data_IF_840931822333
#
_entry.id   IF_840931822333
#
_cell.length_a   1.000
_cell.length_b   1.000
_cell.length_c   1.000
_cell.angle_alpha   90.00
_cell.angle_beta   90.00
_cell.angle_gamma   90.00
#
_symmetry.space_group_name_H-M   'P 1'
#
loop_
_entity.id
_entity.type
_entity.pdbx_description
1 polymer ?
#
# COMPACT_ATOMS: atom_id res chain seq x y z
N UNK A 1 10.90 -4.52 -24.18
CA UNK A 1 10.33 -3.14 -24.09
C UNK A 1 9.66 -2.96 -22.68
N UNK A 2 10.24 -2.00 -21.71
CA UNK A 2 9.63 -1.94 -20.54
C UNK A 2 9.02 -0.87 -20.46
N UNK A 3 7.50 -1.05 -20.16
CA UNK A 3 6.98 0.68 -19.55
C UNK A 3 7.22 0.89 -18.43
N UNK A 4 6.70 1.87 -18.00
CA UNK A 4 6.69 2.52 -16.61
C UNK A 4 5.55 2.38 -16.27
N UNK A 5 4.78 1.26 -15.37
CA UNK A 5 3.50 1.52 -14.74
C UNK A 5 3.51 3.04 -13.96
N UNK A 6 2.10 3.23 -13.76
CA UNK A 6 1.29 4.38 -13.29
C UNK A 6 0.54 3.75 -12.34
N UNK A 7 0.38 4.19 -11.19
CA UNK A 7 -0.59 4.09 -9.92
C UNK A 7 -1.38 5.29 -9.61
N UNK A 8 -2.69 4.96 -9.34
CA UNK A 8 -3.24 6.00 -8.77
C UNK A 8 -4.18 5.22 -7.25
N UNK A 9 -4.55 6.11 -6.20
CA UNK A 9 -4.79 5.76 -5.15
C UNK A 9 -6.30 6.34 -4.91
N UNK A 10 -7.28 5.26 -4.66
CA UNK A 10 -8.52 6.16 -4.04
C UNK A 10 -8.84 5.77 -2.69
N UNK A 11 -9.71 6.88 -1.89
CA UNK A 11 -10.64 5.87 -0.44
C UNK A 11 -11.66 5.14 -0.84
N UNK A 12 -11.57 4.13 -0.50
CA UNK A 12 -12.48 2.98 -0.86
C UNK A 12 -14.07 3.45 0.22
N UNK A 13 -15.25 3.63 -0.47
CA UNK A 13 -16.21 3.31 0.84
C UNK A 13 -16.92 1.88 1.09
N UNK A 14 -17.37 1.53 2.07
CA UNK A 14 -17.50 0.23 2.52
C UNK A 14 -16.67 -0.97 2.37
N UNK A 15 -17.29 -2.35 2.71
CA UNK A 15 -15.95 -3.74 2.68
C UNK A 15 -16.34 -4.50 1.25
N UNK A 16 -16.70 -4.01 1.05
CA UNK A 16 -17.18 -4.95 -0.47
C UNK A 16 -16.12 -5.40 -1.45
N UNK A 17 -14.70 -5.01 -1.59
CA UNK A 17 -13.37 -5.20 -1.76
C UNK A 17 -12.89 -6.45 -1.21
N UNK A 18 -13.19 -6.68 0.34
CA UNK A 18 -12.54 -7.81 1.01
C UNK A 18 -13.40 -9.14 0.36
N UNK A 19 -14.68 -8.81 -0.07
CA UNK A 19 -15.19 -10.44 -0.34
C UNK A 19 -14.26 -11.45 -1.53
N UNK A 20 -13.75 -12.47 -1.02
CA UNK A 20 -13.28 -13.19 -1.85
C UNK A 20 -11.38 -12.89 -1.59
N UNK A 21 -10.72 -11.76 -1.33
CA UNK A 21 -9.61 -11.38 -1.32
C UNK A 21 -9.08 -12.65 0.28
N UNK A 22 -7.54 -12.71 -0.46
CA UNK A 22 -6.75 -13.52 0.54
C UNK A 22 -6.20 -12.66 1.49
N UNK A 23 -5.85 -11.87 2.23
CA UNK A 23 -4.89 -10.79 3.28
C UNK A 23 -3.75 -12.01 3.29
N UNK A 24 -2.63 -11.12 2.96
CA UNK A 24 -1.14 -11.59 3.66
C UNK A 24 -1.25 -10.05 4.62
N UNK A 25 -0.22 -11.05 5.57
CA UNK A 25 -0.08 -10.45 7.19
C UNK A 25 1.34 -10.04 6.88
N UNK A 26 0.91 -8.38 7.12
CA UNK A 26 2.14 -7.60 6.79
C UNK A 26 2.26 -6.80 8.58
N UNK A 27 3.99 -6.49 8.28
CA UNK A 27 4.14 -5.73 9.64
C UNK A 27 4.89 -4.72 9.17
N UNK A 28 4.76 -3.67 9.34
CA UNK A 28 5.49 -2.61 8.85
C UNK A 28 5.77 -1.40 9.99
N UNK A 29 6.56 -0.22 9.56
CA UNK A 29 6.87 0.82 10.50
C UNK A 29 7.34 1.85 9.76
N UNK A 30 7.00 3.20 9.79
CA UNK A 30 8.07 4.56 9.57
C UNK A 30 8.98 4.75 10.53
N UNK A 31 10.41 4.83 9.86
CA UNK A 31 11.15 5.22 10.25
C UNK A 31 11.26 7.18 10.02
N UNK A 32 10.67 7.68 8.93
CA UNK A 32 10.44 9.13 9.02
C UNK A 32 8.89 8.81 7.54
N UNK A 33 8.12 9.61 8.10
CA UNK A 33 6.24 9.96 7.51
C UNK A 33 6.11 11.61 7.37
N UNK A 34 7.09 12.10 6.31
CA UNK A 34 7.57 13.54 5.74
C UNK A 34 5.73 13.93 4.65
N UNK A 35 5.69 15.03 4.38
CA UNK A 35 5.03 15.19 3.65
C UNK A 35 5.85 15.54 1.94
N UNK A 36 7.44 15.59 2.26
CA UNK A 36 8.29 15.24 1.58
C UNK A 36 9.17 14.05 1.06
N UNK A 37 8.53 13.09 2.11
CA UNK A 37 9.44 11.86 2.23
C UNK A 37 9.01 10.96 3.18
N UNK A 38 9.13 9.89 2.85
CA UNK A 38 8.55 8.17 3.33
C UNK A 38 9.50 7.39 3.82
N UNK A 39 9.94 6.58 4.60
CA UNK A 39 11.28 5.76 5.17
C UNK A 39 10.41 4.79 5.76
N UNK A 40 9.84 3.63 4.70
CA UNK A 40 8.89 2.47 5.84
C UNK A 40 9.97 1.16 5.66
N UNK A 41 9.73 0.57 6.90
CA UNK A 41 10.36 -0.31 7.15
C UNK A 41 8.86 -1.97 7.05
N UNK A 42 9.09 -2.62 5.84
CA UNK A 42 8.22 -3.72 5.55
C UNK A 42 8.63 -5.16 6.21
N UNK A 43 7.71 -5.82 6.85
CA UNK A 43 8.51 -7.41 7.05
C UNK A 43 7.08 -8.04 6.45
N UNK A 44 7.11 -9.50 5.60
CA UNK A 44 6.36 -9.80 4.59
C UNK A 44 6.04 -10.95 5.57
#
# INVERSE_FOLDING_TARGET
MTGKEIERKFLVSGDAWRKGAQGTFYRQGYLVASDDRAVRVRVA
#
